data_IF_833148710774
#
_entry.id   IF_833148710774
#
_cell.length_a   1.000
_cell.length_b   1.000
_cell.length_c   1.000
_cell.angle_alpha   90.00
_cell.angle_beta   90.00
_cell.angle_gamma   90.00
#
_symmetry.space_group_name_H-M   'P 1'
#
loop_
_entity.id
_entity.type
_entity.pdbx_description
1 polymer ?
#
# COMPACT_ATOMS: atom_id res chain seq x y z
N UNK A 1 -0.76 1.37 15.60
CA UNK A 1 0.05 1.43 14.00
C UNK A 1 -0.86 1.48 13.08
N UNK A 2 -0.63 2.76 11.86
CA UNK A 2 -1.17 2.42 11.25
C UNK A 2 -0.51 2.09 9.38
N UNK A 3 -1.25 1.40 8.48
CA UNK A 3 -0.56 1.18 7.47
C UNK A 3 -0.69 2.00 6.00
N UNK A 4 -0.12 2.32 5.30
CA UNK A 4 0.28 3.37 4.10
C UNK A 4 0.76 2.51 3.15
N UNK A 5 -0.28 2.69 1.71
CA UNK A 5 0.20 2.20 0.44
C UNK A 5 0.39 3.31 -0.19
N UNK A 6 1.75 3.91 -0.68
CA UNK A 6 2.35 4.64 -1.82
C UNK A 6 2.34 4.00 -2.89
N UNK A 7 2.40 4.94 -4.02
CA UNK A 7 2.08 4.29 -5.65
C UNK A 7 2.84 5.44 -6.42
N UNK A 8 3.82 4.58 -6.67
CA UNK A 8 4.77 5.33 -7.58
C UNK A 8 4.39 5.36 -9.32
N UNK A 9 3.63 6.12 -9.24
CA UNK A 9 3.18 6.84 -11.07
C UNK A 9 4.00 7.06 -11.90
N UNK A 10 5.04 5.74 -12.57
CA UNK A 10 5.88 6.11 -13.38
C UNK A 10 4.86 5.94 -14.62
N UNK A 11 4.97 6.70 -15.35
CA UNK A 11 3.92 6.99 -16.88
C UNK A 11 2.44 6.09 -16.89
N UNK A 12 1.88 6.71 -17.60
CA UNK A 12 0.26 6.68 -17.95
C UNK A 12 -0.42 5.57 -17.96
N UNK A 13 -0.14 4.29 -17.94
CA UNK A 13 -0.24 3.05 -18.29
C UNK A 13 -0.19 1.93 -16.61
N UNK A 14 1.08 2.05 -15.93
CA UNK A 14 0.63 1.15 -14.86
C UNK A 14 1.36 1.54 -13.50
N UNK A 15 1.03 1.40 -11.95
CA UNK A 15 1.64 1.39 -11.00
C UNK A 15 2.83 0.70 -11.18
N UNK A 16 3.93 1.12 -11.30
CA UNK A 16 5.31 0.34 -11.58
C UNK A 16 5.95 0.19 -10.46
N UNK A 17 5.60 0.75 -9.14
CA UNK A 17 5.46 -0.28 -8.05
C UNK A 17 5.13 0.46 -6.79
N UNK A 18 4.83 -0.34 -5.73
CA UNK A 18 3.88 0.19 -4.35
C UNK A 18 4.90 -0.28 -3.38
N UNK A 19 4.68 0.92 -2.13
CA UNK A 19 5.36 0.85 -1.08
C UNK A 19 4.22 0.82 0.10
N UNK A 20 4.27 -0.34 0.87
CA UNK A 20 3.65 -0.60 1.91
C UNK A 20 4.20 0.06 3.40
N UNK A 21 3.97 0.95 4.07
CA UNK A 21 4.26 1.59 5.23
C UNK A 21 3.66 1.42 6.60
N UNK A 22 4.03 0.88 7.44
CA UNK A 22 3.74 0.57 8.65
C UNK A 22 4.55 1.87 9.41
N UNK A 23 3.43 2.72 10.02
CA UNK A 23 4.00 3.17 11.20
C UNK A 23 2.78 4.18 12.30
N UNK A 24 3.52 4.70 13.46
CA UNK A 24 2.63 4.79 14.55
C UNK A 24 1.94 6.34 14.16
N UNK A 25 2.62 7.24 13.23
CA UNK A 25 1.76 8.14 12.70
C UNK A 25 0.13 8.14 12.15
N UNK A 26 -0.57 8.68 13.41
CA UNK A 26 -1.94 8.73 12.71
C UNK A 26 -2.07 9.75 11.19
N UNK A 27 -3.16 9.17 10.51
CA UNK A 27 -3.45 9.91 9.06
C UNK A 27 -3.55 11.01 8.63
N UNK A 28 -4.17 12.28 9.36
CA UNK A 28 -4.35 13.44 9.38
C UNK A 28 -2.49 13.91 9.78
N UNK A 29 -1.86 13.59 10.22
CA UNK A 29 -0.17 13.81 10.85
C UNK A 29 0.40 13.38 9.72
N UNK A 30 0.39 11.94 8.64
CA UNK A 30 0.93 11.96 7.83
C UNK A 30 0.82 12.54 6.70
N UNK A 31 -0.47 12.72 6.57
CA UNK A 31 -0.93 13.64 5.57
C UNK A 31 -0.48 14.95 5.58
N UNK A 32 -0.05 15.67 6.44
CA UNK A 32 -0.02 16.92 6.91
C UNK A 32 1.56 17.00 6.12
N UNK A 33 2.56 15.76 7.00
CA UNK A 33 3.93 15.75 6.88
C UNK A 33 4.13 15.32 5.15
N UNK A 34 3.20 14.57 4.43
CA UNK A 34 3.30 14.66 2.80
C UNK A 34 3.26 16.18 2.61
N UNK A 35 2.41 16.32 2.55
CA UNK A 35 1.61 17.60 1.91
C UNK A 35 3.24 18.73 2.41
N UNK A 36 3.80 18.75 3.51
CA UNK A 36 4.73 19.75 3.21
C UNK A 36 6.38 19.14 2.75
N UNK A 37 6.29 17.78 2.78
CA UNK A 37 7.71 17.40 2.24
C UNK A 37 7.39 17.57 0.35
N UNK A 38 6.03 18.02 0.12
CA UNK A 38 5.55 17.92 -1.74
C UNK A 38 5.82 19.13 -1.76
N UNK A 39 6.03 20.49 -0.85
CA UNK A 39 5.61 21.63 -1.08
C UNK A 39 7.87 22.16 -1.23
N UNK A 40 8.57 21.50 -0.85
CA UNK A 40 9.76 21.64 -0.94
C UNK A 40 9.80 20.67 -2.56
N UNK A 41 9.88 21.56 -4.10
CA UNK A 41 10.09 21.66 -5.35
C UNK A 41 11.15 20.48 -5.81
N UNK A 42 11.98 21.03 -5.24
CA UNK A 42 13.60 19.46 -5.34
C UNK A 42 13.63 18.53 -5.22
N UNK A 43 12.66 17.68 -3.74
CA UNK A 43 12.64 16.35 -3.65
C UNK A 43 10.94 15.74 -3.44
N UNK A 44 10.32 16.69 -3.27
CA UNK A 44 8.76 16.31 -3.30
C UNK A 44 8.50 15.42 -4.14
N UNK A 45 8.85 15.30 -5.49
CA UNK A 45 8.16 14.69 -6.34
C UNK A 45 8.50 12.89 -6.46
N UNK A 46 9.26 12.90 -5.69
CA UNK A 46 10.49 11.69 -5.55
C UNK A 46 10.21 10.73 -4.32
N UNK A 47 9.07 9.54 -4.72
CA UNK A 47 8.44 8.66 -3.71
C UNK A 47 9.52 8.31 -2.54
N UNK A 48 10.50 7.65 -2.77
CA UNK A 48 11.68 7.26 -2.72
C UNK A 48 12.49 8.40 -1.46
N UNK A 49 12.66 9.34 -2.11
CA UNK A 49 12.98 10.52 -0.83
C UNK A 49 11.93 10.50 0.00
N UNK A 50 10.66 10.64 -0.30
CA UNK A 50 9.84 10.79 0.80
C UNK A 50 9.81 9.79 2.03
N UNK A 51 9.81 8.17 1.43
CA UNK A 51 10.28 7.42 2.22
C UNK A 51 11.23 7.33 2.60
N UNK A 52 12.86 7.63 2.45
CA UNK A 52 14.35 7.77 3.16
C UNK A 52 13.64 8.98 4.30
N UNK A 53 13.44 9.79 4.26
CA UNK A 53 12.72 11.50 4.99
C UNK A 53 12.07 10.66 5.90
N UNK A 54 10.69 9.58 6.00
CA UNK A 54 9.80 8.81 6.98
C UNK A 54 11.07 8.08 7.96
N UNK A 55 11.91 7.40 6.98
CA UNK A 55 12.94 6.17 7.84
C UNK A 55 14.18 7.28 8.67
N UNK A 56 14.61 8.06 8.07
CA UNK A 56 15.04 9.11 9.02
C UNK A 56 14.82 9.37 10.22
N UNK A 57 13.62 10.36 9.98
CA UNK A 57 12.76 10.54 11.23
C UNK A 57 12.06 10.09 12.15
N UNK A 58 12.04 8.88 11.69
CA UNK A 58 11.02 7.80 12.85
C UNK A 58 11.27 6.20 12.60
N UNK A 59 12.61 6.11 12.48
CA UNK A 59 13.02 5.02 12.29
C UNK A 59 12.92 3.92 13.47
N UNK A 60 12.39 4.18 14.60
CA UNK A 60 12.12 3.31 14.95
C UNK A 60 10.28 3.02 15.12
N UNK A 61 9.99 3.91 14.40
CA UNK A 61 8.46 3.57 14.39
C UNK A 61 8.10 2.94 12.39
N UNK A 62 8.82 2.74 12.04
CA UNK A 62 9.03 2.88 10.74
C UNK A 62 9.43 1.76 9.91
N UNK A 63 8.25 1.05 9.37
CA UNK A 63 8.45 -0.19 8.84
C UNK A 63 7.99 -0.32 7.25
N UNK A 64 9.10 -0.50 6.53
CA UNK A 64 8.78 -0.48 5.22
C UNK A 64 8.50 -2.39 4.69
N UNK A 65 7.57 -2.59 3.89
CA UNK A 65 7.28 -4.09 3.74
C UNK A 65 6.66 -4.20 2.43
N UNK A 66 7.18 -5.39 1.90
CA UNK A 66 6.81 -6.37 0.57
C UNK A 66 5.67 -6.88 0.69
N UNK A 67 4.23 -6.66 -0.07
CA UNK A 67 3.13 -7.54 0.04
C UNK A 67 3.74 -8.73 -1.08
N UNK A 68 3.88 -9.68 -0.81
CA UNK A 68 4.16 -10.95 -1.08
C UNK A 68 3.06 -10.89 -1.84
N UNK A 69 2.81 -10.69 -3.12
CA UNK A 69 1.84 -10.83 -4.35
C UNK A 69 1.57 -12.42 -4.93
N UNK A 70 2.39 -13.07 -4.38
CA UNK A 70 2.10 -14.43 -4.55
C UNK A 70 1.42 -14.80 -4.04
N UNK A 71 1.62 -14.77 -2.72
CA UNK A 71 0.66 -15.11 -1.28
C UNK A 71 -0.80 -14.66 -1.76
N UNK A 72 -1.17 -13.01 -2.08
CA UNK A 72 -2.42 -12.79 -1.99
C UNK A 72 -3.14 -13.30 -3.37
N UNK A 73 -2.24 -13.59 -4.41
CA UNK A 73 -3.09 -14.22 -5.37
C UNK A 73 -3.53 -15.23 -4.87
N UNK A 74 -2.82 -15.66 -4.62
CA UNK A 74 -3.26 -17.14 -4.12
C UNK A 74 -4.45 -17.35 -3.36
N UNK A 75 -4.77 -17.24 -2.14
CA UNK A 75 -5.98 -16.70 -1.31
C UNK A 75 -6.64 -15.92 -2.35
N UNK A 76 -6.59 -15.30 -3.14
CA UNK A 76 -7.92 -14.68 -3.81
C UNK A 76 -8.15 -16.02 -4.79
N UNK A 77 -7.55 -16.66 -5.50
CA UNK A 77 -7.73 -17.55 -6.25
C UNK A 77 -8.71 -18.90 -5.13
N UNK A 78 -8.32 -19.16 -3.92
CA UNK A 78 -8.86 -19.84 -3.21
C UNK A 78 -10.56 -19.12 -2.69
N UNK A 79 -10.25 -18.28 -2.44
CA UNK A 79 -11.31 -17.69 -2.47
C UNK A 79 -12.89 -17.43 -2.94
N UNK A 80 -12.00 -17.51 -4.43
CA UNK A 80 -12.68 -17.27 -5.64
C UNK A 80 -13.64 -18.68 -6.43
N UNK A 81 -12.64 -19.76 -5.83
CA UNK A 81 -13.76 -20.88 -5.78
C UNK A 81 -14.01 -21.61 -4.67
N UNK A 82 -14.16 -20.93 -3.59
CA UNK A 82 -15.20 -21.28 -2.22
C UNK A 82 -16.21 -20.52 -3.05
N UNK A 83 -16.28 -19.07 -3.38
CA UNK A 83 -17.31 -18.57 -3.95
C UNK A 83 -18.16 -19.13 -4.94
N UNK A 84 -17.66 -19.52 -5.63
CA UNK A 84 -18.20 -20.42 -6.79
C UNK A 84 -19.07 -21.57 -6.58
N UNK A 85 -18.12 -22.37 -5.62
CA UNK A 85 -19.11 -23.80 -5.10
C UNK A 85 -20.27 -22.94 -3.91
N UNK A 86 -20.39 -22.13 -3.25
CA UNK A 86 -21.05 -21.41 -2.72
C UNK A 86 -22.33 -21.19 -3.24
N UNK A 87 -22.03 -20.69 -4.61
CA UNK A 87 -22.93 -20.22 -5.44
C UNK A 87 -23.92 -21.06 -6.64
N UNK A 88 -22.77 -22.03 -6.82
CA UNK A 88 -23.63 -23.79 -7.48
C UNK A 88 -24.63 -24.07 -6.14
N UNK A 89 -24.08 -24.44 -4.86
CA UNK A 89 -24.69 -25.11 -3.91
C UNK A 89 -26.08 -24.10 -3.24
N UNK A 90 -26.26 -22.97 -3.88
CA UNK A 90 -27.16 -22.19 -3.88
C UNK A 90 -28.28 -22.02 -4.44
N UNK A 91 -27.91 -22.50 -5.91
CA UNK A 91 -28.58 -22.85 -7.29
C UNK A 91 -29.10 -24.08 -7.30
N UNK A 92 -28.70 -25.52 -6.83
CA UNK A 92 -28.96 -26.54 -6.74
C UNK A 92 -30.29 -26.93 -5.65
N UNK A 93 -30.48 -25.62 -4.69
CA UNK A 93 -31.57 -26.13 -3.59
C UNK A 93 -32.29 -25.05 -4.06
N UNK A 94 -32.79 -24.64 -5.67
CA UNK A 94 -34.35 -23.70 -5.79
C UNK A 94 -34.92 -24.76 -6.83
#
# INVERSE_FOLDING_TARGET
>A
MYTYNLYDAKDSFGISKSYHIKCEIPPHRFRAIMMEFRRNQEIGENIKEFINFMKREFDETFELFEYDDIVQYDADQENSMILANLLDQTDEHV
#
